data_IF_478598267126
#
_entry.id   IF_478598267126
#
_cell.length_a   1.000
_cell.length_b   1.000
_cell.length_c   1.000
_cell.angle_alpha   90.00
_cell.angle_beta   90.00
_cell.angle_gamma   90.00
#
_symmetry.space_group_name_H-M   'P 1'
#
loop_
_entity.id
_entity.type
_entity.pdbx_description
1 polymer ?
#
# COMPACT_ATOMS: atom_id res chain seq x y z
N UNK A 1 -4.38 3.26 24.40
CA UNK A 1 -3.31 2.44 23.87
C UNK A 1 -3.18 3.12 22.22
N UNK A 2 -2.46 4.22 21.96
CA UNK A 2 -2.71 5.18 20.83
C UNK A 2 -1.53 4.51 19.41
N UNK A 3 -2.57 4.59 18.91
CA UNK A 3 -1.84 4.45 17.79
C UNK A 3 -1.60 5.77 16.35
N UNK A 4 -0.58 5.94 15.99
CA UNK A 4 -0.56 7.01 15.18
C UNK A 4 -0.33 6.79 14.10
N UNK A 5 -0.76 7.41 13.00
CA UNK A 5 -1.43 7.00 11.51
C UNK A 5 -0.97 8.26 10.61
N UNK A 6 -0.01 8.11 10.08
CA UNK A 6 0.85 8.65 9.23
C UNK A 6 0.33 8.47 7.77
N UNK A 7 -0.30 9.44 6.96
CA UNK A 7 -1.25 9.44 5.71
C UNK A 7 -0.11 10.05 4.88
N UNK A 8 0.19 9.41 3.56
CA UNK A 8 0.77 9.80 2.30
C UNK A 8 0.00 10.19 1.18
N UNK A 9 0.28 10.62 0.07
CA UNK A 9 -0.46 10.68 -0.95
C UNK A 9 -0.05 9.48 -1.83
N UNK A 10 -0.50 8.41 -2.30
CA UNK A 10 -0.57 7.53 -3.30
C UNK A 10 -0.87 7.76 -4.53
N UNK A 11 -0.39 7.17 -5.74
CA UNK A 11 -0.36 7.89 -7.32
C UNK A 11 0.18 5.98 -7.91
N UNK A 12 -0.99 6.23 -8.73
CA UNK A 12 -1.31 4.84 -9.82
C UNK A 12 -0.30 5.29 -10.72
N UNK A 13 1.20 4.72 -11.24
CA UNK A 13 2.54 5.57 -12.53
C UNK A 13 1.51 4.87 -13.69
N UNK A 14 0.71 3.94 -13.76
CA UNK A 14 0.02 3.67 -15.06
C UNK A 14 -1.23 4.66 -15.86
N UNK A 15 -1.68 4.63 -14.47
CA UNK A 15 -3.19 5.48 -15.66
C UNK A 15 -3.78 6.36 -14.46
N UNK A 16 -2.89 7.25 -13.48
CA UNK A 16 -2.67 8.50 -12.75
C UNK A 16 -3.89 8.29 -11.62
N UNK A 17 -4.35 7.42 -11.15
CA UNK A 17 -5.42 6.85 -10.65
C UNK A 17 -5.09 7.70 -8.79
N UNK A 18 -5.98 8.39 -8.35
CA UNK A 18 -5.06 8.82 -7.08
C UNK A 18 -5.58 8.10 -5.79
N UNK A 19 -4.91 8.01 -4.29
CA UNK A 19 -4.95 7.35 -3.84
C UNK A 19 -4.29 7.47 -2.39
N UNK A 20 -4.58 6.51 -1.07
CA UNK A 20 -4.02 7.15 0.14
C UNK A 20 -3.00 6.30 0.87
N UNK A 21 -2.10 6.51 1.30
CA UNK A 21 -0.95 5.37 2.15
C UNK A 21 -1.39 6.01 3.15
N UNK A 22 -1.86 4.76 3.86
CA UNK A 22 -1.70 5.07 5.47
C UNK A 22 -0.52 4.16 6.23
N UNK A 23 0.38 5.21 7.04
CA UNK A 23 1.06 3.41 7.94
C UNK A 23 0.81 4.07 9.01
N UNK A 24 0.55 3.04 9.64
CA UNK A 24 0.13 2.93 11.18
C UNK A 24 1.57 2.53 12.07
N UNK A 25 1.81 2.98 13.27
CA UNK A 25 2.23 2.25 13.82
C UNK A 25 1.88 2.82 15.23
N UNK A 26 2.06 1.41 16.26
CA UNK A 26 1.76 1.65 18.12
C UNK A 26 3.04 2.10 19.24
N UNK A 27 3.30 2.07 20.29
CA UNK A 27 3.85 2.55 21.16
C UNK A 27 4.46 0.87 21.58
N UNK A 28 4.04 -0.59 20.90
CA UNK A 28 4.44 -1.26 21.27
C UNK A 28 5.70 -2.25 19.58
N UNK A 29 5.48 -0.78 19.04
CA UNK A 29 6.58 -0.85 17.58
C UNK A 29 5.91 -1.90 16.40
N UNK A 30 4.73 -2.04 16.46
CA UNK A 30 3.89 -2.91 15.92
C UNK A 30 3.46 -1.86 14.33
N UNK A 31 3.36 -2.29 13.53
CA UNK A 31 3.51 -1.64 12.20
C UNK A 31 2.23 -1.85 11.03
N UNK A 32 1.42 -1.32 10.82
CA UNK A 32 0.54 -1.49 9.61
C UNK A 32 0.89 -0.69 8.20
N UNK A 33 0.14 -1.54 7.69
CA UNK A 33 0.08 0.16 6.08
C UNK A 33 -1.16 -0.24 5.29
N UNK A 34 -1.99 0.33 5.21
CA UNK A 34 -3.32 0.45 4.53
C UNK A 34 -3.05 1.58 3.00
N UNK A 35 -3.39 1.21 2.34
CA UNK A 35 -3.76 2.08 0.93
C UNK A 35 -5.07 2.08 0.12
N UNK A 36 -6.18 2.84 1.25
CA UNK A 36 -7.71 3.84 0.96
C UNK A 36 -7.20 4.19 -0.75
N UNK A 37 -8.23 3.82 -1.22
CA UNK A 37 -8.77 3.64 -2.69
C UNK A 37 -8.23 2.99 -3.76
N UNK A 38 -6.84 2.11 -2.95
CA UNK A 38 -6.50 0.89 -3.80
C UNK A 38 -6.82 -0.61 -3.20
N UNK A 39 -7.31 -1.35 -4.17
CA UNK A 39 -7.50 -2.65 -4.13
C UNK A 39 -6.21 -3.80 -3.45
N UNK A 40 -6.46 -4.19 -2.86
CA UNK A 40 -5.27 -5.47 -2.09
C UNK A 40 -5.06 -6.70 -2.84
N UNK A 41 -4.68 -6.76 -3.41
CA UNK A 41 -4.38 -8.34 -4.06
C UNK A 41 -3.54 -9.13 -3.48
N UNK A 42 -3.24 -10.55 -3.71
CA UNK A 42 -2.34 -11.64 -3.26
C UNK A 42 -1.55 -11.49 -4.94
N UNK A 43 -0.11 -11.67 -4.45
CA UNK A 43 1.20 -11.68 -5.83
C UNK A 43 0.76 -12.38 -6.70
N UNK A 44 1.14 -12.33 -8.12
CA UNK A 44 1.04 -13.10 -8.87
C UNK A 44 2.01 -14.42 -8.50
N UNK A 45 1.31 -15.63 -9.53
CA UNK A 45 1.96 -16.25 -9.37
C UNK A 45 3.24 -16.79 -9.45
N UNK A 46 3.70 -15.88 -10.72
CA UNK A 46 5.17 -15.64 -10.98
C UNK A 46 6.14 -15.05 -9.96
N UNK A 47 5.48 -13.84 -9.10
CA UNK A 47 6.02 -13.39 -8.51
C UNK A 47 6.62 -14.29 -7.10
N UNK A 48 5.82 -14.83 -6.77
CA UNK A 48 5.75 -15.93 -5.62
C UNK A 48 6.88 -16.63 -5.91
N UNK A 49 6.41 -17.83 -7.54
CA UNK A 49 7.13 -18.19 -8.01
C UNK A 49 8.71 -18.20 -8.05
N UNK A 50 9.01 -16.91 -8.30
CA UNK A 50 10.29 -16.06 -8.11
C UNK A 50 10.75 -15.63 -7.02
N UNK A 51 10.01 -16.04 -5.87
CA UNK A 51 10.42 -15.32 -4.68
C UNK A 51 10.70 -14.41 -3.99
N UNK A 52 9.97 -13.50 -5.30
CA UNK A 52 10.00 -12.00 -5.34
C UNK A 52 8.82 -11.12 -4.24
N UNK A 53 8.35 -12.27 -3.82
CA UNK A 53 6.90 -11.91 -2.66
C UNK A 53 6.40 -13.02 -2.05
N UNK A 54 6.21 -12.85 -1.00
CA UNK A 54 5.35 -13.98 0.27
C UNK A 54 4.09 -14.28 -0.78
N UNK A 55 4.04 -15.84 -0.50
CA UNK A 55 2.27 -16.22 -1.00
C UNK A 55 1.39 -15.50 -0.08
N UNK A 56 1.52 -14.69 0.96
CA UNK A 56 0.67 -13.88 1.62
C UNK A 56 0.91 -12.44 1.66
N UNK A 57 1.98 -12.34 1.09
CA UNK A 57 2.19 -10.46 0.59
C UNK A 57 0.83 -10.22 -0.04
N UNK A 58 0.44 -9.03 0.66
CA UNK A 58 -0.93 -8.18 -0.07
C UNK A 58 -0.40 -7.08 -0.52
N UNK A 59 -0.01 -6.59 -1.80
CA UNK A 59 0.40 -5.48 -2.26
C UNK A 59 -0.67 -4.70 -3.60
N UNK A 60 -1.02 -3.50 -2.65
CA UNK A 60 -1.79 -2.29 -3.24
C UNK A 60 -1.67 -2.67 -5.01
N UNK A 61 -3.14 -2.91 -5.47
CA UNK A 61 -3.13 -2.61 -6.97
C UNK A 61 -4.30 -1.32 -7.48
N UNK A 62 -3.69 -0.88 -8.24
CA UNK A 62 -4.67 -0.01 -8.78
C UNK A 62 -6.37 -0.88 -9.44
N UNK A 63 -7.25 0.19 -8.80
CA UNK A 63 -8.74 -0.39 -8.94
C UNK A 63 -8.88 -0.32 -11.05
N UNK A 64 -8.14 0.50 -11.43
CA UNK A 64 -9.00 1.07 -12.92
C UNK A 64 -7.95 0.17 -13.97
N UNK A 65 -7.10 -0.10 -13.48
CA UNK A 65 -5.60 -0.41 -14.76
C UNK A 65 -5.08 -1.60 -13.99
N UNK A 66 -5.69 -2.50 -12.70
CA UNK A 66 -4.87 -3.21 -11.91
C UNK A 66 -3.41 -3.74 -11.97
N UNK A 67 -2.65 -2.36 -12.24
CA UNK A 67 -0.99 -2.17 -11.90
C UNK A 67 -0.70 -2.27 -10.66
N UNK A 68 0.18 -3.02 -10.08
CA UNK A 68 0.77 -2.93 -8.85
C UNK A 68 1.90 -1.68 -8.50
N UNK A 69 2.26 -0.67 -10.00
CA UNK A 69 3.06 0.50 -9.63
C UNK A 69 2.39 1.64 -9.33
N UNK A 70 2.45 1.45 -8.26
CA UNK A 70 1.78 2.32 -7.37
C UNK A 70 2.92 3.04 -6.14
N UNK A 71 3.02 4.41 -6.50
CA UNK A 71 4.08 5.36 -6.50
C UNK A 71 3.34 6.26 -4.43
N UNK A 72 4.09 6.11 -3.58
CA UNK A 72 3.76 6.61 -2.39
C UNK A 72 4.83 8.12 -2.23
N UNK A 73 3.80 9.02 -2.35
CA UNK A 73 4.95 10.65 -2.62
C UNK A 73 4.44 11.39 -1.42
N UNK A 74 3.99 12.40 -1.10
CA UNK A 74 4.22 13.63 -0.44
C UNK A 74 3.35 12.95 0.92
N UNK A 75 3.36 13.48 2.04
CA UNK A 75 3.43 13.25 3.42
C UNK A 75 2.28 14.58 3.30
N UNK A 76 0.98 13.89 3.85
CA UNK A 76 0.06 14.36 3.69
C UNK A 76 -0.43 15.06 5.58
N UNK A 77 -0.57 13.99 6.39
CA UNK A 77 -0.88 14.50 7.73
C UNK A 77 -0.89 13.46 8.86
N UNK A 78 -0.90 13.72 10.14
CA UNK A 78 -0.98 12.58 11.23
C UNK A 78 -2.07 12.78 11.91
N UNK A 79 -2.64 11.50 12.24
CA UNK A 79 -3.46 11.28 12.96
C UNK A 79 -3.47 10.01 14.04
#
# INVERSE_FOLDING_TARGET
>A
MSWEHNHYKAICRACGHEGECIRSSDDWNRCETTYPGFITAAPSATEAGRKRAAPNDQRPRCPQCDSADIEVGAYIKTT
#
